data_IF_453501783444
#
_entry.id   IF_453501783444
#
_cell.length_a   1.000
_cell.length_b   1.000
_cell.length_c   1.000
_cell.angle_alpha   90.00
_cell.angle_beta   90.00
_cell.angle_gamma   90.00
#
_symmetry.space_group_name_H-M   'P 1'
#
loop_
_entity.id
_entity.type
_entity.pdbx_description
1 polymer ?
#
# COMPACT_ATOMS: atom_id res chain seq x y z
N UNK A 1 -5.71 -14.25 -16.52
CA UNK A 1 -5.17 -13.14 -16.63
C UNK A 1 -3.49 -13.41 -16.88
N UNK A 2 -2.58 -13.42 -15.77
CA UNK A 2 -1.00 -13.39 -15.89
C UNK A 2 -0.43 -14.24 -15.77
N UNK A 3 -0.63 -15.60 -16.09
CA UNK A 3 -0.16 -16.83 -16.29
C UNK A 3 -0.38 -16.72 -18.18
N UNK A 4 -1.35 -16.32 -19.02
CA UNK A 4 -1.62 -16.42 -20.03
C UNK A 4 -0.68 -15.33 -20.97
N UNK A 5 -0.86 -14.02 -20.00
CA UNK A 5 0.51 -12.95 -20.20
C UNK A 5 1.32 -13.46 -20.80
N UNK A 6 2.10 -14.25 -19.47
CA UNK A 6 3.08 -14.70 -19.09
C UNK A 6 3.97 -15.49 -20.57
N UNK A 7 2.78 -16.88 -20.63
CA UNK A 7 3.29 -17.77 -21.39
C UNK A 7 3.34 -17.07 -23.33
N UNK A 8 2.09 -16.18 -23.38
CA UNK A 8 2.59 -15.36 -24.39
C UNK A 8 3.43 -14.44 -24.75
N UNK A 9 4.63 -14.09 -23.85
CA UNK A 9 5.53 -13.47 -23.80
C UNK A 9 5.47 -12.10 -23.78
N UNK A 10 5.02 -11.55 -22.74
CA UNK A 10 4.81 -10.59 -22.16
C UNK A 10 6.12 -10.49 -21.19
N UNK A 11 6.56 -8.91 -21.44
CA UNK A 11 7.94 -8.41 -20.47
C UNK A 11 7.76 -7.90 -19.42
N UNK A 12 6.62 -7.09 -18.81
CA UNK A 12 5.93 -7.07 -17.82
C UNK A 12 4.48 -7.41 -17.43
N UNK A 13 4.32 -6.54 -15.89
CA UNK A 13 2.58 -6.56 -15.95
C UNK A 13 2.33 -5.28 -15.40
N UNK A 14 1.81 -4.48 -15.70
CA UNK A 14 0.77 -3.50 -15.19
C UNK A 14 -0.22 -3.30 -14.73
N UNK A 15 -0.78 -3.14 -13.62
CA UNK A 15 -1.74 -3.00 -12.67
C UNK A 15 -2.00 -1.55 -12.81
N UNK A 16 -3.18 -1.05 -13.62
CA UNK A 16 -3.08 0.14 -13.55
C UNK A 16 -4.68 0.86 -13.35
N UNK A 17 -5.12 2.35 -13.18
CA UNK A 17 -6.30 2.77 -12.26
C UNK A 17 -6.74 2.10 -11.26
N UNK A 18 -5.99 1.64 -10.43
CA UNK A 18 -6.47 1.54 -9.07
C UNK A 18 -6.84 2.28 -7.76
N UNK A 19 -8.01 2.16 -7.33
CA UNK A 19 -8.78 3.11 -6.43
C UNK A 19 -8.97 2.45 -5.63
N UNK A 20 -8.48 1.09 -4.97
CA UNK A 20 -8.44 0.63 -3.68
C UNK A 20 -7.23 0.28 -3.18
N UNK A 21 -7.08 -0.06 -1.76
CA UNK A 21 -5.85 -0.71 -1.56
C UNK A 21 -6.08 -1.98 -1.43
N UNK A 22 -6.66 -2.67 -1.07
CA UNK A 22 -6.75 -4.03 -0.65
C UNK A 22 -6.76 -5.02 -1.96
N UNK A 23 -7.69 -4.45 -3.12
CA UNK A 23 -7.91 -4.10 -4.77
C UNK A 23 -6.31 -4.96 -5.16
N UNK A 24 -5.70 -3.26 -5.16
CA UNK A 24 -4.34 -3.18 -5.56
C UNK A 24 -3.47 -4.58 -5.34
N UNK A 25 -3.40 -4.11 -3.60
CA UNK A 25 -2.62 -5.26 -3.21
C UNK A 25 -2.98 -7.07 -3.43
N UNK A 26 -4.62 -7.30 -3.83
CA UNK A 26 -4.54 -8.48 -4.58
C UNK A 26 -4.41 -8.78 -5.64
N UNK A 27 -4.00 -7.68 -6.37
CA UNK A 27 -3.98 -8.09 -8.06
C UNK A 27 -2.01 -7.74 -8.15
N UNK A 28 -1.57 -7.09 -7.21
CA UNK A 28 -0.14 -7.54 -7.00
C UNK A 28 0.23 -9.27 -6.37
N UNK A 29 -0.12 -9.43 -5.26
CA UNK A 29 -0.10 -10.85 -5.32
C UNK A 29 -0.35 -11.62 -6.63
N UNK A 30 -1.27 -11.42 -7.10
CA UNK A 30 -1.46 -12.36 -8.21
C UNK A 30 -0.53 -12.51 -8.91
N UNK A 31 -0.13 -11.33 -9.38
CA UNK A 31 1.22 -11.26 -10.32
C UNK A 31 2.35 -11.74 -9.81
N UNK A 32 2.75 -11.66 -8.13
CA UNK A 32 3.70 -12.20 -8.41
C UNK A 32 3.73 -13.43 -7.83
N UNK A 33 2.82 -14.07 -7.76
CA UNK A 33 2.24 -15.68 -7.73
C UNK A 33 2.45 -16.24 -8.52
N UNK A 34 2.24 -15.77 -10.05
CA UNK A 34 2.08 -16.61 -11.01
C UNK A 34 3.04 -16.20 -12.02
N UNK A 35 4.00 -15.04 -11.44
CA UNK A 35 5.38 -14.56 -12.80
C UNK A 35 6.08 -14.32 -12.12
N UNK A 36 7.64 -14.01 -12.68
CA UNK A 36 8.55 -13.38 -12.46
C UNK A 36 8.96 -12.15 -13.39
N UNK A 37 7.86 -12.11 -13.90
CA UNK A 37 7.90 -10.45 -14.74
C UNK A 37 7.79 -9.50 -13.68
N UNK A 38 8.38 -8.14 -13.96
CA UNK A 38 8.57 -7.13 -12.99
C UNK A 38 7.00 -6.91 -13.64
N UNK A 39 6.64 -5.99 -12.06
CA UNK A 39 5.10 -5.47 -11.77
C UNK A 39 5.21 -3.63 -11.35
N UNK A 40 4.33 -3.05 -12.31
CA UNK A 40 3.75 -1.84 -12.71
C UNK A 40 2.96 -1.57 -12.10
N UNK A 41 2.77 -0.36 -11.28
CA UNK A 41 1.31 -0.46 -10.40
C UNK A 41 0.74 1.49 -10.35
N UNK A 42 -0.24 1.74 -10.90
CA UNK A 42 -0.42 3.07 -10.66
C UNK A 42 -1.78 2.87 -10.23
N UNK A 43 -1.90 3.82 -9.43
CA UNK A 43 -3.62 4.35 -8.56
C UNK A 43 -4.12 5.51 -9.00
N UNK A 44 -5.00 5.78 -8.92
CA UNK A 44 -6.34 6.72 -9.52
C UNK A 44 -6.71 7.68 -8.14
N UNK A 45 -5.38 8.70 -8.24
CA UNK A 45 -6.16 9.61 -6.78
C UNK A 45 -6.96 10.53 -7.40
N UNK A 46 -7.94 11.19 -5.80
CA UNK A 46 -9.09 11.97 -6.68
C UNK A 46 -8.47 13.36 -6.51
N UNK A 47 -9.46 14.33 -5.98
CA UNK A 47 -9.04 15.99 -6.34
C UNK A 47 -8.27 16.05 -4.35
N UNK A 48 -8.76 15.25 -3.74
CA UNK A 48 -8.19 15.24 -2.32
C UNK A 48 -6.94 14.12 -2.13
N UNK A 49 -6.35 14.05 -3.30
CA UNK A 49 -4.80 13.22 -3.17
C UNK A 49 -5.08 12.20 -2.52
N UNK A 50 -6.10 11.62 -2.48
CA UNK A 50 -6.33 10.16 -1.99
C UNK A 50 -7.20 9.25 -2.73
N UNK A 51 -7.04 8.06 -2.82
CA UNK A 51 -7.66 7.20 -3.70
C UNK A 51 -9.02 6.90 -3.27
N UNK A 52 -10.34 6.22 -3.87
CA UNK A 52 -11.40 6.51 -3.90
C UNK A 52 -11.72 5.84 -2.11
N UNK A 53 -11.24 4.78 -1.24
CA UNK A 53 -11.40 4.17 -0.46
C UNK A 53 -10.27 4.80 0.73
N UNK A 54 -9.80 6.21 0.25
CA UNK A 54 -8.95 7.04 1.33
C UNK A 54 -7.33 7.10 1.62
N UNK A 55 -6.58 6.04 1.07
CA UNK A 55 -5.42 5.84 0.85
C UNK A 55 -4.51 6.93 0.59
N UNK A 56 -3.87 7.49 0.97
CA UNK A 56 -2.70 8.12 0.75
C UNK A 56 -1.69 7.59 -0.12
N UNK A 57 -1.01 8.55 -0.65
CA UNK A 57 0.00 8.06 -1.90
C UNK A 57 1.40 7.63 -1.01
N UNK A 58 1.80 8.27 0.28
CA UNK A 58 2.61 7.76 1.32
C UNK A 58 1.98 6.05 1.66
N UNK A 59 0.44 5.76 1.71
CA UNK A 59 0.55 4.37 2.61
C UNK A 59 0.49 3.32 1.26
N UNK A 60 -0.03 3.96 0.14
CA UNK A 60 -0.16 3.15 -0.79
C UNK A 60 1.88 2.66 -1.48
N UNK A 61 2.53 3.70 -1.12
CA UNK A 61 4.46 3.32 -1.72
C UNK A 61 4.49 2.99 -0.74
N UNK A 62 4.30 2.76 0.35
CA UNK A 62 4.62 1.59 1.80
C UNK A 62 4.19 0.47 1.39
N UNK A 63 3.30 0.21 1.28
CA UNK A 63 2.59 -1.13 0.79
C UNK A 63 3.02 -1.93 -0.51
N UNK A 64 2.90 -1.09 -1.56
CA UNK A 64 3.40 -1.69 -2.88
C UNK A 64 5.13 -1.73 -2.78
N UNK A 65 6.05 -1.24 -2.33
CA UNK A 65 7.27 -1.28 -2.17
C UNK A 65 7.58 -2.52 -1.45
N UNK A 66 6.78 -2.60 -0.45
CA UNK A 66 6.51 -3.81 0.50
C UNK A 66 6.47 -5.23 -0.15
N UNK A 67 5.17 -5.35 -1.08
CA UNK A 67 5.11 -6.29 -2.10
C UNK A 67 5.96 -6.28 -2.99
N UNK A 68 7.22 -5.34 -3.35
CA UNK A 68 8.27 -5.53 -4.63
C UNK A 68 7.64 -5.07 -5.18
N UNK A 69 6.74 -3.91 -5.64
CA UNK A 69 6.57 -3.53 -7.02
C UNK A 69 7.37 -2.88 -7.40
N UNK A 70 8.01 -3.07 -8.71
CA UNK A 70 9.06 -2.45 -9.78
C UNK A 70 8.90 -1.21 -10.09
N UNK A 71 7.86 -0.13 -10.04
CA UNK A 71 7.60 0.67 -10.28
C UNK A 71 6.27 0.98 -10.23
N UNK A 72 5.79 2.22 -9.02
CA UNK A 72 4.63 2.93 -8.87
C UNK A 72 4.47 4.20 -9.50
N UNK A 73 3.26 4.07 -9.54
CA UNK A 73 2.80 5.82 -9.43
C UNK A 73 1.07 5.96 -9.68
N UNK A 74 1.13 7.22 -10.48
CA UNK A 74 -0.10 7.76 -10.64
C UNK A 74 -1.07 7.86 -12.13
N UNK A 75 -1.99 7.55 -12.35
CA UNK A 75 -2.67 7.53 -13.73
C UNK A 75 -4.14 8.23 -13.67
N UNK A 76 -4.24 8.38 -14.44
CA UNK A 76 -6.02 9.12 -14.56
C UNK A 76 -6.67 9.99 -13.43
N UNK A 77 -7.80 10.44 -13.41
CA UNK A 77 -8.66 11.17 -12.82
C UNK A 77 -8.45 12.33 -12.77
N UNK A 78 -7.10 12.87 -13.22
CA UNK A 78 -6.72 14.28 -12.51
C UNK A 78 -5.72 15.11 -13.79
N UNK A 79 -5.72 15.87 -14.20
CA UNK A 79 -5.08 16.66 -15.39
C UNK A 79 -3.38 16.85 -14.17
N UNK A 80 -2.73 17.09 -15.39
CA UNK A 80 -0.81 17.32 -14.71
C UNK A 80 -1.08 18.14 -13.93
N UNK A 81 -1.47 19.61 -13.94
CA UNK A 81 -1.11 20.57 -12.95
C UNK A 81 -1.76 19.75 -11.54
N UNK A 82 -2.89 19.37 -11.67
CA UNK A 82 -3.54 18.69 -10.18
C UNK A 82 -3.07 17.41 -9.48
N UNK A 83 -2.24 16.98 -10.61
CA UNK A 83 -1.14 15.51 -10.21
C UNK A 83 0.08 15.81 -9.15
N UNK A 84 0.90 17.05 -9.65
CA UNK A 84 1.78 17.70 -8.95
C UNK A 84 2.10 17.42 -7.48
N UNK A 85 0.93 17.60 -6.51
CA UNK A 85 0.61 17.07 -5.49
C UNK A 85 1.29 15.77 -4.98
N UNK A 86 0.32 14.97 -5.57
CA UNK A 86 0.22 13.81 -5.81
C UNK A 86 1.87 12.49 -6.17
N UNK A 87 2.38 14.20 -7.42
CA UNK A 87 3.65 13.22 -7.96
C UNK A 87 4.84 13.81 -6.73
N UNK A 88 4.98 14.86 -5.93
CA UNK A 88 6.11 15.14 -4.86
C UNK A 88 5.76 14.24 -3.96
N UNK A 89 4.44 13.99 -3.37
CA UNK A 89 5.10 12.90 -1.99
C UNK A 89 4.90 11.77 -2.65
N UNK A 90 4.85 10.79 -3.78
CA UNK A 90 5.07 9.62 -4.58
C UNK A 90 6.84 9.84 -4.51
N UNK A 91 7.34 10.55 -4.84
CA UNK A 91 8.68 11.01 -5.00
C UNK A 91 9.08 11.39 -4.18
N UNK A 92 8.69 11.54 -2.61
CA UNK A 92 9.32 11.71 -0.95
C UNK A 92 9.49 10.64 -0.52
N UNK A 93 8.60 9.45 -1.00
CA UNK A 93 8.49 8.39 -0.26
C UNK A 93 9.12 7.04 -1.24
N UNK A 94 8.91 7.29 -2.45
CA UNK A 94 9.20 6.36 -2.97
C UNK A 94 11.24 5.84 -3.73
N UNK A 95 11.11 4.50 -3.63
CA UNK A 95 12.36 4.33 -3.81
C UNK A 95 12.68 3.26 -4.96
N UNK A 96 11.51 3.02 -5.70
CA UNK A 96 11.48 2.69 -7.04
C UNK A 96 11.01 3.63 -7.72
N UNK A 97 11.27 3.04 -9.26
CA UNK A 97 11.00 4.44 -10.07
C UNK A 97 9.19 4.96 -10.33
N UNK A 98 8.93 6.11 -10.22
CA UNK A 98 7.70 6.55 -10.48
C UNK A 98 7.19 6.75 -12.10
N UNK A 99 6.08 6.27 -11.91
CA UNK A 99 5.47 6.50 -13.15
C UNK A 99 4.27 7.97 -12.94
N UNK A 100 3.85 8.42 -13.93
CA UNK A 100 2.71 9.36 -14.08
C UNK A 100 2.25 9.88 -15.10
N UNK A 101 1.04 9.37 -15.43
CA UNK A 101 0.16 9.34 -16.80
C UNK A 101 -1.05 10.11 -16.31
N UNK A 102 -0.98 11.14 -16.41
CA UNK A 102 -2.42 12.44 -16.73
C UNK A 102 -3.47 12.49 -17.35
N UNK A 103 -4.58 12.56 -17.61
CA UNK A 103 -5.53 12.77 -18.55
C UNK A 103 -5.30 13.91 -19.07
N UNK A 104 -5.70 14.33 -20.18
CA UNK A 104 -5.54 15.73 -20.56
C UNK A 104 -6.44 17.18 -20.33
N UNK A 105 -6.18 17.00 -18.96
CA UNK A 105 -7.27 17.86 -17.80
C UNK A 105 -8.25 16.94 -17.55
N UNK A 106 -9.55 17.65 -16.50
CA UNK A 106 -10.70 17.16 -16.12
C UNK A 106 -11.53 16.95 -17.48
N UNK A 107 -12.16 15.76 -17.40
CA UNK A 107 -13.47 15.68 -18.46
C UNK A 107 -14.53 16.92 -18.07
N UNK A 108 -15.01 17.11 -19.06
CA UNK A 108 -16.25 17.83 -18.80
C UNK A 108 -17.49 17.49 -20.25
N UNK A 109 -18.54 17.35 -19.87
CA UNK A 109 -19.64 16.75 -20.41
C UNK A 109 -20.34 18.00 -21.15
N UNK A 110 -20.26 18.34 -22.75
CA UNK A 110 -20.15 19.60 -23.25
C UNK A 110 -21.05 18.25 -24.82
N UNK A 111 -22.56 19.06 -24.74
CA UNK A 111 -23.66 18.04 -25.71
C UNK A 111 -23.20 16.61 -26.27
N UNK A 112 -23.42 16.03 -24.96
CA UNK A 112 -23.19 14.68 -24.80
C UNK A 112 -22.12 13.79 -25.49
N UNK A 113 -20.82 14.68 -25.17
CA UNK A 113 -19.27 14.41 -25.54
C UNK A 113 -18.57 14.84 -24.36
N UNK A 114 -17.89 13.65 -24.53
CA UNK A 114 -16.88 14.13 -23.07
C UNK A 114 -15.81 14.87 -23.73
N UNK A 115 -14.94 16.23 -23.34
CA UNK A 115 -13.75 16.74 -23.84
C UNK A 115 -13.19 16.98 -22.45
N UNK A 116 -12.03 17.27 -23.28
CA UNK A 116 -10.62 17.31 -22.05
C UNK A 116 -10.50 18.90 -22.61
N UNK A 117 -9.63 19.62 -21.51
CA UNK A 117 -9.79 21.22 -21.33
C UNK A 117 -8.24 21.44 -21.34
N UNK A 118 -7.53 20.65 -21.98
CA UNK A 118 -5.61 20.85 -21.26
C UNK A 118 -5.44 20.47 -22.74
N UNK A 119 -4.90 20.85 -24.01
CA UNK A 119 -4.02 21.22 -25.40
C UNK A 119 -2.69 20.13 -24.90
N UNK A 120 -2.76 19.93 -25.79
CA UNK A 120 -1.15 19.42 -25.87
C UNK A 120 0.00 19.68 -25.62
N UNK A 121 0.59 21.31 -25.50
CA UNK A 121 1.56 22.01 -25.39
C UNK A 121 1.30 22.56 -24.36
N UNK A 122 0.26 22.83 -23.26
CA UNK A 122 0.23 23.14 -22.14
C UNK A 122 0.24 21.80 -21.41
N UNK A 123 -0.33 20.75 -21.72
CA UNK A 123 0.04 19.33 -21.36
C UNK A 123 1.66 19.17 -20.89
N UNK A 124 2.34 18.75 -22.31
CA UNK A 124 3.41 19.10 -22.39
C UNK A 124 4.75 19.97 -21.58
N UNK A 125 4.35 20.92 -21.60
CA UNK A 125 4.89 21.77 -20.04
C UNK A 125 4.70 21.60 -18.78
N UNK A 126 3.65 20.98 -18.66
CA UNK A 126 3.62 20.58 -16.99
C UNK A 126 3.99 19.07 -17.16
N UNK A 127 4.51 18.35 -17.94
CA UNK A 127 5.17 17.24 -17.95
C UNK A 127 6.64 17.31 -17.76
N UNK A 128 6.99 18.50 -17.88
CA UNK A 128 8.55 18.57 -17.69
C UNK A 128 8.94 18.94 -17.04
N UNK A 129 7.96 19.73 -15.97
CA UNK A 129 8.33 20.45 -14.60
C UNK A 129 8.43 18.79 -13.63
N UNK A 130 6.99 18.09 -14.08
CA UNK A 130 7.07 16.27 -13.30
C UNK A 130 8.45 15.85 -14.02
N UNK A 131 8.58 15.73 -15.30
CA UNK A 131 9.79 15.22 -15.28
C UNK A 131 11.37 15.49 -14.17
N UNK A 132 11.51 17.17 -14.32
CA UNK A 132 12.15 17.83 -13.32
C UNK A 132 12.34 17.63 -12.07
N UNK A 133 11.15 16.77 -11.54
CA UNK A 133 11.01 16.33 -10.30
C UNK A 133 11.74 15.11 -9.43
N UNK A 134 11.78 14.18 -10.85
CA UNK A 134 12.72 13.19 -10.73
C UNK A 134 11.53 11.85 -11.15
N UNK A 135 10.59 12.23 -11.93
CA UNK A 135 9.86 11.09 -12.24
C UNK A 135 10.09 10.63 -13.50
N UNK A 136 10.58 9.36 -13.44
CA UNK A 136 11.06 7.72 -14.29
C UNK A 136 10.37 7.83 -15.52
N UNK A 137 9.05 7.48 -15.68
CA UNK A 137 8.63 7.09 -16.83
C UNK A 137 7.09 8.09 -16.58
N UNK A 138 6.84 8.86 -17.79
CA UNK A 138 5.75 9.70 -18.51
C UNK A 138 4.87 9.80 -19.33
N UNK A 139 3.69 9.58 -19.20
CA UNK A 139 2.90 9.03 -20.25
C UNK A 139 1.69 9.85 -20.47
N UNK A 140 0.39 9.11 -20.50
CA UNK A 140 -0.96 10.18 -20.47
C UNK A 140 -1.59 9.03 -20.87
N UNK A 141 -3.14 9.19 -19.86
CA UNK A 141 -4.04 8.62 -19.79
C UNK A 141 -5.46 9.19 -20.62
N UNK A 142 -7.23 9.44 -20.26
CA UNK A 142 -7.73 9.88 -20.78
C UNK A 142 -7.53 11.29 -21.55
N UNK A 143 -8.39 11.63 -22.54
CA UNK A 143 -8.25 12.85 -23.57
C UNK A 143 -6.73 12.79 -24.23
N UNK A 144 -5.68 11.87 -23.47
CA UNK A 144 -3.98 12.07 -24.63
C UNK A 144 -4.26 11.46 -25.94
N UNK A 145 -3.54 11.93 -26.72
CA UNK A 145 -3.47 11.78 -28.39
C UNK A 145 -2.03 11.20 -28.35
N UNK A 146 -1.46 10.99 -29.67
CA UNK A 146 -0.35 11.00 -29.77
C UNK A 146 1.21 11.95 -29.60
N UNK A 147 -0.09 13.06 -30.34
CA UNK A 147 0.49 14.88 -30.01
C UNK A 147 1.15 14.76 -28.58
N UNK A 148 0.34 14.57 -27.66
CA UNK A 148 0.31 14.66 -26.79
C UNK A 148 1.51 14.26 -26.37
N UNK A 149 1.90 12.10 -26.40
CA UNK A 149 3.00 11.95 -26.14
C UNK A 149 4.41 12.59 -27.09
N UNK A 150 3.77 12.91 -28.40
CA UNK A 150 5.30 13.55 -29.36
C UNK A 150 5.90 14.56 -28.07
N UNK A 151 5.00 15.53 -27.94
CA UNK A 151 5.59 16.43 -27.60
C UNK A 151 5.89 16.58 -26.10
N UNK A 152 5.30 15.27 -25.36
CA UNK A 152 6.34 15.58 -24.06
C UNK A 152 7.65 14.71 -24.08
N UNK A 153 7.29 13.96 -25.04
CA UNK A 153 9.13 13.10 -25.50
C UNK A 153 9.78 14.10 -25.96
N UNK A 154 9.63 14.95 -26.95
CA UNK A 154 10.46 16.17 -27.18
C UNK A 154 11.11 17.26 -26.35
N UNK A 155 10.08 17.75 -25.50
CA UNK A 155 10.33 18.62 -24.11
C UNK A 155 11.16 17.68 -22.81
N UNK A 156 11.04 16.61 -22.92
CA UNK A 156 11.95 15.68 -21.79
C UNK A 156 12.67 15.06 -22.27
N UNK A 157 13.01 14.56 -23.37
CA UNK A 157 14.19 13.70 -23.49
C UNK A 157 15.70 14.57 -23.34
N UNK A 158 15.46 15.16 -22.85
CA UNK A 158 17.12 16.32 -22.81
C UNK A 158 17.20 16.42 -21.19
N UNK A 159 16.40 16.20 -20.40
CA UNK A 159 15.83 15.92 -19.00
C UNK A 159 16.82 14.80 -18.53
N UNK A 160 18.22 15.06 -17.59
CA UNK A 160 18.73 14.07 -16.93
C UNK A 160 17.99 13.01 -16.33
N UNK A 161 17.83 11.81 -16.81
CA UNK A 161 17.34 10.80 -15.49
C UNK A 161 18.32 10.78 -14.51
N UNK A 162 17.04 11.38 -12.89
CA UNK A 162 17.62 10.95 -11.62
C UNK A 162 17.01 9.47 -11.59
N UNK A 163 17.65 8.66 -10.81
CA UNK A 163 17.93 7.44 -10.53
C UNK A 163 17.02 7.79 -8.83
N UNK A 164 16.02 6.42 -8.57
CA UNK A 164 15.09 6.75 -7.09
C UNK A 164 16.20 6.47 -6.37
N UNK A 165 16.27 7.15 -4.87
CA UNK A 165 17.70 7.17 -4.26
C UNK A 165 16.45 6.30 -3.34
N UNK A 166 17.30 5.30 -2.56
CA UNK A 166 16.82 4.49 -1.85
C UNK A 166 16.81 5.39 -0.28
N UNK A 167 15.54 5.22 0.04
CA UNK A 167 14.72 5.59 1.60
C UNK A 167 14.45 4.79 2.47
N UNK A 168 15.18 5.64 3.33
CA UNK A 168 16.05 4.23 5.14
C UNK A 168 14.39 4.09 6.00
N UNK A 169 13.47 5.21 5.49
CA UNK A 169 12.50 5.14 6.62
C UNK A 169 11.40 3.59 7.03
N UNK A 170 10.89 3.29 8.55
CA UNK A 170 10.84 2.27 8.76
C UNK A 170 8.87 2.81 8.34
N UNK A 171 8.38 2.47 7.55
CA UNK A 171 7.13 2.82 7.93
C UNK A 171 6.04 1.36 7.43
N UNK A 172 5.24 1.78 8.49
CA UNK A 172 3.64 0.69 8.29
C UNK A 172 2.41 1.78 7.51
N UNK A 173 1.61 0.99 7.44
CA UNK A 173 0.36 1.63 6.76
C UNK A 173 -1.02 0.76 6.97
N UNK A 174 -1.85 1.48 7.23
CA UNK A 174 -3.29 0.72 6.91
C UNK A 174 -3.83 0.79 5.54
N UNK A 175 -5.03 0.76 5.57
CA UNK A 175 -6.04 1.02 4.07
C UNK A 175 -5.90 2.46 3.79
N UNK A 176 -5.69 3.48 4.96
CA UNK A 176 -5.94 5.10 4.64
C UNK A 176 -4.80 5.89 4.64
N UNK A 177 -3.85 5.53 5.67
CA UNK A 177 -2.97 6.26 6.42
C UNK A 177 -1.13 5.25 6.17
N UNK A 178 -0.47 5.98 6.21
CA UNK A 178 1.24 5.32 6.86
C UNK A 178 1.43 6.40 8.14
N UNK A 179 2.09 5.35 8.63
CA UNK A 179 3.02 6.14 9.87
C UNK A 179 4.32 5.38 9.65
N UNK A 180 5.04 6.57 10.12
CA UNK A 180 6.72 6.97 9.94
C UNK A 180 7.34 6.15 11.48
N UNK A 181 7.87 5.33 11.55
CA UNK A 181 8.30 4.76 12.94
C UNK A 181 10.02 5.47 12.70
N UNK A 182 10.63 6.26 14.02
CA UNK A 182 11.84 6.71 14.81
C UNK A 182 11.58 8.28 14.77
N UNK A 183 10.74 9.01 13.69
CA UNK A 183 11.18 10.23 14.42
C UNK A 183 9.84 10.77 15.16
N UNK A 184 9.07 10.37 16.25
CA UNK A 184 8.90 10.22 17.50
C UNK A 184 8.77 8.99 18.09
N UNK A 185 7.77 9.03 19.51
CA UNK A 185 7.82 7.79 20.27
C UNK A 185 6.25 7.51 19.75
N UNK A 186 6.78 6.39 19.27
CA UNK A 186 5.50 5.32 18.76
C UNK A 186 4.82 4.93 19.75
N UNK A 187 3.19 4.86 20.42
CA UNK A 187 2.39 4.03 21.41
C UNK A 187 1.77 2.51 20.33
N UNK A 188 2.06 1.74 21.13
CA UNK A 188 1.73 0.70 20.15
C UNK A 188 0.36 0.34 21.37
N UNK A 189 -0.70 -0.03 21.19
CA UNK A 189 -1.68 -0.53 21.96
C UNK A 189 -1.91 -2.03 22.34
N UNK A 190 -1.68 -2.79 23.24
CA UNK A 190 -1.59 -3.82 23.85
C UNK A 190 -2.37 -4.26 24.11
N UNK A 191 -3.82 -3.98 24.30
CA UNK A 191 -4.81 -4.71 24.84
C UNK A 191 -6.06 -5.07 24.16
N UNK A 192 -5.63 -5.82 23.15
CA UNK A 192 -6.40 -6.84 22.58
C UNK A 192 -5.47 -8.32 22.25
N UNK A 193 -5.46 -8.74 23.50
CA UNK A 193 -4.41 -9.65 23.73
C UNK A 193 -5.37 -10.64 25.17
N UNK A 194 -5.71 -11.92 24.97
CA UNK A 194 -5.83 -12.91 26.54
C UNK A 194 -4.93 -12.72 27.50
N UNK A 195 -3.53 -12.31 27.61
CA UNK A 195 -3.11 -12.63 28.53
C UNK A 195 -3.12 -11.71 29.69
N UNK A 196 -3.71 -12.41 30.73
CA UNK A 196 -4.09 -11.93 32.35
C UNK A 196 -5.59 -11.32 32.39
N UNK A 197 -6.17 -11.31 30.78
CA UNK A 197 -7.41 -10.06 30.94
C UNK A 197 -8.53 -11.56 30.99
N UNK A 198 -9.37 -12.24 31.69
CA UNK A 198 -10.37 -13.17 32.10
C UNK A 198 -11.64 -12.86 30.82
N UNK A 199 -12.33 -11.10 30.76
CA UNK A 199 -13.19 -11.36 29.92
C UNK A 199 -12.94 -11.37 28.34
N UNK A 200 -11.41 -10.95 27.98
CA UNK A 200 -11.32 -11.19 26.86
C UNK A 200 -11.12 -12.35 26.29
N UNK A 201 -10.15 -13.37 27.32
CA UNK A 201 -10.58 -14.69 26.92
C UNK A 201 -11.80 -15.25 26.58
N UNK A 202 -12.97 -14.73 27.45
CA UNK A 202 -14.16 -14.90 27.49
C UNK A 202 -14.78 -14.49 26.09
N UNK A 203 -14.59 -13.69 25.61
CA UNK A 203 -14.94 -13.07 24.31
C UNK A 203 -14.09 -13.59 23.03
N UNK A 204 -13.41 -13.98 23.08
CA UNK A 204 -12.57 -15.13 22.40
C UNK A 204 -13.62 -16.39 22.18
N UNK A 205 -13.62 -17.14 23.44
CA UNK A 205 -14.11 -17.90 23.63
C UNK A 205 -15.84 -18.12 23.07
N UNK A 206 -16.78 -16.91 23.26
CA UNK A 206 -17.88 -16.88 22.90
C UNK A 206 -18.12 -16.29 21.17
N UNK A 207 -16.38 -16.15 20.47
CA UNK A 207 -16.55 -15.55 19.27
C UNK A 207 -17.50 -13.47 19.26
N UNK A 208 -17.33 -13.08 20.65
CA UNK A 208 -17.55 -11.95 21.00
C UNK A 208 -17.28 -10.81 20.34
N UNK A 209 -16.83 -10.57 18.71
CA UNK A 209 -15.63 -9.71 18.52
C UNK A 209 -16.33 -8.41 18.41
N UNK A 210 -17.55 -8.04 18.86
CA UNK A 210 -18.23 -6.19 19.01
C UNK A 210 -17.25 -5.74 20.41
N UNK A 211 -17.17 -6.97 21.11
CA UNK A 211 -16.47 -6.61 22.30
C UNK A 211 -14.87 -6.49 22.01
N UNK A 212 -13.95 -7.21 21.23
CA UNK A 212 -12.76 -6.88 20.92
C UNK A 212 -12.53 -5.68 19.87
N UNK A 213 -13.93 -5.44 18.88
CA UNK A 213 -13.31 -3.90 18.10
C UNK A 213 -13.43 -2.98 19.41
N UNK A 214 -14.87 -3.08 20.71
CA UNK A 214 -14.80 -2.02 21.59
C UNK A 214 -13.44 -1.29 22.54
N UNK A 215 -12.42 -2.77 22.72
CA UNK A 215 -10.97 -2.99 22.99
C UNK A 215 -10.10 -1.93 22.15
N UNK A 216 -10.45 -2.30 20.70
CA UNK A 216 -9.56 -1.53 19.93
C UNK A 216 -9.63 -0.22 19.41
N UNK A 217 -11.26 0.10 19.49
CA UNK A 217 -11.88 1.56 19.51
C UNK A 217 -11.18 2.34 20.83
N UNK A 218 -11.52 1.67 21.78
CA UNK A 218 -10.66 2.29 23.50
C UNK A 218 -9.44 2.93 23.14
N UNK A 219 -8.43 1.85 22.85
CA UNK A 219 -7.25 1.80 22.12
C UNK A 219 -6.91 3.71 21.45
N UNK A 220 -7.34 3.28 20.64
CA UNK A 220 -7.49 4.79 19.56
C UNK A 220 -7.67 5.91 20.06
N UNK A 221 -8.88 6.03 20.93
CA UNK A 221 -9.57 6.93 21.81
C UNK A 221 -8.00 7.75 22.31
N UNK A 222 -7.59 6.97 23.41
CA UNK A 222 -6.77 6.92 24.16
C UNK A 222 -5.17 7.25 23.84
N UNK A 223 -4.82 7.78 22.13
CA UNK A 223 -4.02 7.92 21.37
C UNK A 223 -2.77 6.70 20.80
N UNK A 224 -3.53 5.80 20.53
CA UNK A 224 -2.65 4.75 20.29
C UNK A 224 -2.19 4.83 18.54
N UNK A 225 -0.96 4.73 18.55
CA UNK A 225 -1.09 4.87 17.02
C UNK A 225 -0.73 3.57 15.73
N UNK A 226 -0.73 2.58 16.84
CA UNK A 226 -0.79 0.71 16.00
C UNK A 226 -1.77 -0.04 17.43
N UNK A 227 -2.28 -0.80 16.94
CA UNK A 227 -2.87 -1.27 17.75
C UNK A 227 -2.06 -3.35 17.40
N UNK A 228 -1.48 -3.76 18.39
CA UNK A 228 -1.42 -5.18 18.73
C UNK A 228 -2.80 -6.23 18.81
N UNK A 229 -2.06 -6.86 18.04
CA UNK A 229 -3.77 -8.11 17.65
C UNK A 229 -2.74 -9.43 17.72
N UNK A 230 -3.45 -9.53 19.21
CA UNK A 230 -2.93 -10.92 19.71
C UNK A 230 -4.23 -11.73 20.22
N UNK A 231 -4.75 -12.72 19.25
CA UNK A 231 -5.98 -13.80 19.62
C UNK A 231 -5.11 -15.68 20.35
N UNK A 232 -4.35 -15.69 20.34
CA UNK A 232 -3.83 -16.80 21.03
C UNK A 232 -4.07 -17.39 22.18
N UNK A 233 -5.36 -18.40 21.66
CA UNK A 233 -5.68 -18.98 23.07
C UNK A 233 -5.87 -20.44 23.03
N UNK A 234 -5.73 -21.49 23.60
CA UNK A 234 -5.58 -23.02 23.25
C UNK A 234 -7.31 -23.73 23.00
N UNK A 235 -8.03 -22.80 23.56
CA UNK A 235 -9.71 -23.02 23.35
C UNK A 235 -10.13 -22.95 21.80
N UNK A 236 -9.36 -22.66 20.95
CA UNK A 236 -10.16 -21.60 19.73
C UNK A 236 -9.52 -21.72 18.83
N UNK A 237 -10.02 -21.74 17.51
CA UNK A 237 -9.00 -21.91 16.28
C UNK A 237 -8.75 -20.16 16.12
N UNK A 238 -6.99 -19.77 16.20
CA UNK A 238 -6.62 -19.18 16.62
C UNK A 238 -6.82 -18.45 15.14
N UNK A 239 -5.91 -19.23 13.96
CA UNK A 239 -5.98 -18.74 12.84
C UNK A 239 -7.27 -18.22 12.25
N UNK A 240 -8.66 -19.01 12.51
CA UNK A 240 -10.13 -18.46 11.85
C UNK A 240 -9.77 -16.70 12.65
N UNK A 241 -9.81 -16.83 14.37
CA UNK A 241 -10.29 -15.46 15.00
C UNK A 241 -9.28 -14.48 14.54
N UNK A 242 -7.95 -14.91 14.40
CA UNK A 242 -7.00 -13.80 13.82
C UNK A 242 -7.31 -13.34 12.74
N UNK A 243 -7.80 -13.80 11.63
CA UNK A 243 -8.21 -13.59 10.04
C UNK A 243 -9.53 -12.45 10.67
N UNK A 244 -10.38 -12.98 11.22
CA UNK A 244 -11.74 -12.40 11.20
C UNK A 244 -11.60 -11.08 12.46
N UNK A 245 -10.97 -11.08 13.11
CA UNK A 245 -10.34 -9.71 13.53
C UNK A 245 -9.67 -9.00 13.03
N UNK A 246 -8.48 -9.19 12.02
CA UNK A 246 -7.88 -8.41 11.53
C UNK A 246 -8.91 -8.18 10.39
N UNK A 247 -9.51 -8.39 10.23
CA UNK A 247 -10.86 -7.78 8.65
C UNK A 247 -11.59 -6.99 9.56
N UNK A 248 -12.41 -7.16 10.69
CA UNK A 248 -13.16 -6.23 11.40
C UNK A 248 -12.80 -4.95 11.85
N UNK A 249 -11.24 -5.06 12.78
CA UNK A 249 -10.79 -3.77 13.03
C UNK A 249 -10.41 -2.93 11.82
N UNK A 250 -10.36 -3.34 10.60
CA UNK A 250 -10.14 -2.38 9.44
C UNK A 250 -11.24 -1.58 9.49
N UNK A 251 -12.37 -2.25 9.75
CA UNK A 251 -13.81 -1.41 9.35
C UNK A 251 -14.09 -0.32 10.39
N UNK A 252 -13.42 -0.36 11.64
CA UNK A 252 -13.61 0.58 12.85
C UNK A 252 -12.43 1.33 12.98
N UNK A 253 -11.31 0.98 12.69
CA UNK A 253 -10.33 1.73 12.68
C UNK A 253 -9.38 2.11 11.24
N UNK A 254 -8.56 2.85 11.34
CA UNK A 254 -7.71 3.65 10.31
C UNK A 254 -6.28 3.00 11.34
N UNK A 255 -5.98 3.00 12.27
CA UNK A 255 -4.80 2.42 13.03
C UNK A 255 -4.12 1.42 12.29
N UNK A 256 -3.07 1.39 11.54
CA UNK A 256 -2.21 0.34 11.15
C UNK A 256 -2.12 -0.55 12.79
N UNK A 257 -2.03 -1.84 12.18
CA UNK A 257 -2.37 -3.13 12.82
C UNK A 257 -1.06 -3.97 13.45
N UNK A 258 -0.25 -4.08 14.01
CA UNK A 258 1.06 -5.47 14.46
C UNK A 258 0.08 -6.96 14.62
N UNK A 259 0.12 -7.47 14.02
CA UNK A 259 -0.36 -9.17 13.95
C UNK A 259 0.86 -9.84 14.57
N UNK A 260 0.39 -10.13 15.50
CA UNK A 260 0.85 -11.00 17.38
C UNK A 260 0.53 -12.05 17.18
N UNK A 261 0.98 -13.10 16.65
CA UNK A 261 0.79 -14.32 16.46
C UNK A 261 2.30 -15.37 16.63
N UNK A 262 2.37 -16.46 16.97
CA UNK A 262 3.56 -17.40 16.58
C UNK A 262 3.10 -18.76 15.63
N UNK A 263 1.70 -18.66 15.43
CA UNK A 263 0.95 -19.36 13.90
C UNK A 263 1.47 -18.96 13.13
N UNK A 264 2.94 -19.51 12.04
CA UNK A 264 2.38 -19.21 11.01
C UNK A 264 1.28 -19.10 9.53
N UNK A 265 0.41 -20.40 9.90
CA UNK A 265 -0.68 -20.40 9.10
C UNK A 265 -1.76 -18.91 9.40
N UNK A 266 -1.99 -18.57 10.64
CA UNK A 266 -3.14 -17.86 11.48
C UNK A 266 -2.12 -16.55 10.46
N UNK A 267 -1.16 -16.04 10.93
CA UNK A 267 -0.02 -14.87 10.15
C UNK A 267 -0.58 -14.39 8.92
N UNK A 268 -0.26 -16.27 7.72
CA UNK A 268 -0.26 -15.81 6.84
C UNK A 268 -1.90 -15.29 6.22
N UNK A 269 -2.36 -15.76 6.78
CA UNK A 269 -4.34 -15.77 6.47
C UNK A 269 -4.32 -13.91 6.82
N UNK A 270 -4.07 -13.74 7.88
CA UNK A 270 -3.87 -12.49 8.46
C UNK A 270 -3.54 -11.28 7.41
N UNK A 271 -2.31 -11.45 7.10
CA UNK A 271 -1.69 -11.18 6.28
C UNK A 271 -2.03 -10.22 4.90
N UNK A 272 -2.67 -11.55 4.46
CA UNK A 272 -3.02 -11.30 3.15
C UNK A 272 -4.71 -11.23 3.04
N UNK A 273 -5.43 -10.77 4.37
CA UNK A 273 -6.56 -9.77 4.47
C UNK A 273 -6.40 -8.68 5.22
N UNK A 274 -5.06 -8.08 5.22
CA UNK A 274 -4.77 -7.28 5.97
C UNK A 274 -4.55 -6.02 5.04
N UNK A 275 -5.07 -4.95 4.92
CA UNK A 275 -5.05 -3.61 3.84
C UNK A 275 -4.44 -2.47 3.84
N UNK A 276 -3.03 -2.68 3.86
CA UNK A 276 -1.74 -2.03 4.24
C UNK A 276 -0.26 -2.74 4.37
N UNK A 277 0.44 -2.05 4.31
CA UNK A 277 1.55 -2.60 5.28
C UNK A 277 1.73 -3.03 6.87
N UNK A 278 1.50 -4.13 7.17
CA UNK A 278 1.17 -4.63 8.36
C UNK A 278 3.01 -4.89 9.25
N UNK A 279 2.95 -4.07 10.59
CA UNK A 279 3.58 -4.67 11.91
C UNK A 279 3.76 -6.38 11.81
N UNK A 280 4.78 -6.75 12.45
CA UNK A 280 4.61 -8.36 12.27
C UNK A 280 5.34 -8.47 13.66
N UNK A 281 4.60 -9.19 14.27
CA UNK A 281 5.20 -9.63 15.87
C UNK A 281 5.17 -10.93 15.85
N UNK A 282 6.00 -11.93 15.91
CA UNK A 282 7.51 -11.23 16.04
C UNK A 282 9.12 -12.13 15.58
N UNK A 283 10.18 -11.79 15.36
CA UNK A 283 10.99 -12.89 14.83
C UNK A 283 11.79 -12.44 16.00
N UNK A 284 12.86 -13.99 15.88
CA UNK A 284 14.01 -13.74 17.08
C UNK A 284 14.92 -14.41 16.42
N UNK A 285 15.97 -14.54 17.40
CA UNK A 285 17.59 -15.07 16.38
C UNK A 285 17.38 -16.99 16.22
N UNK A 286 16.23 -17.60 16.62
CA UNK A 286 16.46 -18.40 16.50
C UNK A 286 16.51 -18.88 14.75
N UNK A 287 16.97 -19.65 14.47
CA UNK A 287 17.13 -19.89 12.61
C UNK A 287 15.74 -20.86 12.42
N UNK A 288 14.84 -21.46 13.47
CA UNK A 288 13.83 -21.84 12.80
C UNK A 288 12.65 -20.87 12.68
N UNK A 289 12.87 -20.00 13.99
CA UNK A 289 11.78 -19.20 13.76
C UNK A 289 12.21 -17.78 12.30
N UNK A 290 13.21 -17.53 11.93
CA UNK A 290 13.45 -16.34 11.16
C UNK A 290 13.49 -17.30 9.72
N UNK A 291 13.36 -18.74 9.30
CA UNK A 291 12.90 -19.87 8.61
C UNK A 291 11.50 -19.30 8.26
N UNK A 292 10.76 -19.83 9.27
CA UNK A 292 9.42 -19.49 9.60
C UNK A 292 8.90 -17.90 8.75
N UNK A 293 9.02 -17.39 9.33
CA UNK A 293 8.65 -15.71 9.25
C UNK A 293 9.38 -14.83 8.22
N UNK A 294 10.82 -14.67 8.01
CA UNK A 294 11.17 -14.12 6.97
C UNK A 294 10.49 -14.00 5.62
N UNK A 295 10.15 -16.23 5.12
CA UNK A 295 9.14 -15.80 3.90
C UNK A 295 7.46 -14.55 3.70
N UNK A 296 7.25 -15.09 4.94
CA UNK A 296 6.34 -14.04 5.00
C UNK A 296 6.06 -12.72 5.17
N UNK A 297 7.03 -11.95 5.72
CA UNK A 297 7.85 -10.57 5.51
C UNK A 297 7.83 -10.46 4.67
N UNK A 298 8.94 -10.65 3.56
CA UNK A 298 9.09 -10.60 2.43
C UNK A 298 7.80 -11.01 1.31
N UNK A 299 7.22 -11.61 1.84
CA UNK A 299 6.18 -12.19 0.51
C UNK A 299 5.22 -10.78 0.48
N UNK A 300 4.25 -10.73 1.66
CA UNK A 300 3.26 -9.65 2.50
C UNK A 300 3.84 -8.40 2.76
N UNK A 301 4.95 -8.33 2.62
CA UNK A 301 5.67 -6.40 2.34
C UNK A 301 6.12 -6.09 4.42
N UNK A 302 5.29 -6.61 4.86
CA UNK A 302 5.30 -6.17 6.82
C UNK A 302 6.79 -6.12 7.02
N UNK A 303 6.49 -5.36 8.34
CA UNK A 303 7.94 -4.72 9.21
C UNK A 303 7.69 -5.37 10.02
N UNK A 304 8.74 -6.31 10.60
CA UNK A 304 9.13 -7.60 11.74
C UNK A 304 9.25 -6.49 12.60
N UNK A 305 9.22 -6.84 13.69
CA UNK A 305 9.59 -6.88 15.21
C UNK A 305 10.51 -7.88 15.35
N UNK A 306 11.68 -7.43 15.76
CA UNK A 306 13.03 -8.74 16.48
C UNK A 306 13.49 -8.34 17.72
N UNK A 307 13.74 -9.67 18.18
CA UNK A 307 14.33 -9.30 19.38
C UNK A 307 15.48 -10.18 19.04
N UNK A 308 16.72 -8.72 19.19
CA UNK A 308 17.53 -9.16 18.60
C UNK A 308 18.69 -9.14 19.97
N UNK A 309 17.85 -9.49 21.39
CA UNK A 309 18.82 -9.34 22.42
C UNK A 309 18.42 -10.84 23.41
N UNK A 310 18.61 -11.72 22.60
CA UNK A 310 18.65 -13.02 23.38
C UNK A 310 19.73 -13.08 24.27
N UNK A 311 19.54 -13.46 25.80
CA UNK A 311 20.54 -14.19 26.91
C UNK A 311 20.16 -15.30 26.66
#
# INVERSE_FOLDING_TARGET
>A
GVKAGAAAGADLIIIETMSDCLETKAAVLAAKENSDLPVFVTNAYDASHKLMTGASPAAMVAMLEGLHANAIGVNCSLGPEQMLPVVEELIRYASVPVIVQPNAGIPRTVGGKTIYDVDAEAFSDVMVKIAEMGTSILGGCCGTTPEFIRLTSEKTRRIPYLPPEHKHDTIVSSYSRALEIGNFPVLIGERINPTGKKRFKQALCESDVDYILGVGIAQEEQGAHILDVNVGLPEIDEADMLSRVTASLQAVTDLPLQIDTVDTGGMERALRLYNGKAMINSVNGKEEVMRAIFPLVQKYGGTAVSYTHLR
#
